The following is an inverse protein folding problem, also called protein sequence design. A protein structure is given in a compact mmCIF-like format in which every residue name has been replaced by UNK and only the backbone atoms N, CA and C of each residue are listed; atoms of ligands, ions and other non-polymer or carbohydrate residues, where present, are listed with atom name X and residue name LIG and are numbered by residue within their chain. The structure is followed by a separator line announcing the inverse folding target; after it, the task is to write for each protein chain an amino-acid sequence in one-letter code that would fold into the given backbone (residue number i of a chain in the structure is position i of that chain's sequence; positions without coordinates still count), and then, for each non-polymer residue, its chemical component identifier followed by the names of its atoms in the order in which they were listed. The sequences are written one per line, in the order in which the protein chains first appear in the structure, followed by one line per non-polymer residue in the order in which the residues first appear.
data_IF_118784771360
#
_entry.id   IF_118784771360
#
_cell.length_a   1.000
_cell.length_b   1.000
_cell.length_c   1.000
_cell.angle_alpha   90.00
_cell.angle_beta   90.00
_cell.angle_gamma   90.00
#
_symmetry.space_group_name_H-M   'P 1'
#
loop_
_entity.id
_entity.type
_entity.pdbx_description
1 polymer ?
#
# COMPACT_ATOMS: atom_id res chain seq x y z
N UNK A 1 50.75 -6.01 34.91
CA UNK A 1 49.80 -5.84 34.20
C UNK A 1 48.86 -6.64 33.19
N UNK A 2 47.97 -6.63 33.80
CA UNK A 2 46.51 -7.83 33.13
C UNK A 2 45.54 -7.13 33.26
N UNK A 3 44.93 -6.32 34.21
CA UNK A 3 43.74 -5.89 34.83
C UNK A 3 43.23 -4.60 33.72
N UNK A 4 43.86 -3.70 33.51
CA UNK A 4 44.25 -2.69 32.21
C UNK A 4 44.22 -3.42 30.54
N UNK A 5 44.90 -4.31 30.21
CA UNK A 5 44.27 -4.96 28.85
C UNK A 5 43.27 -5.32 28.83
N UNK A 6 42.53 -6.22 29.49
CA UNK A 6 41.77 -7.05 29.79
C UNK A 6 40.04 -5.96 29.73
N UNK A 7 40.27 -5.33 30.20
CA UNK A 7 39.42 -3.98 30.07
C UNK A 7 39.26 -2.97 28.67
N UNK A 8 41.12 -3.05 27.64
CA UNK A 8 40.47 -2.61 26.95
C UNK A 8 40.29 -3.40 25.78
N UNK A 9 40.42 -5.05 25.61
CA UNK A 9 39.64 -6.04 24.96
C UNK A 9 38.64 -5.88 25.16
N UNK A 10 37.76 -6.13 26.47
CA UNK A 10 36.30 -5.77 26.78
C UNK A 10 35.70 -4.51 26.16
N UNK A 11 35.95 -3.65 25.84
CA UNK A 11 36.13 -2.06 25.48
C UNK A 11 35.82 -2.05 23.76
N UNK A 12 36.63 -3.05 23.19
CA UNK A 12 37.52 -3.58 21.72
C UNK A 12 36.37 -4.08 21.54
N UNK A 13 35.98 -4.90 22.29
CA UNK A 13 35.18 -5.77 21.82
C UNK A 13 33.73 -5.59 22.12
N UNK A 14 33.63 -4.79 22.20
CA UNK A 14 31.79 -3.71 23.33
C UNK A 14 31.92 -2.52 22.12
N UNK A 15 32.97 -2.31 21.29
CA UNK A 15 32.65 -1.87 20.03
C UNK A 15 32.32 -2.68 18.61
N UNK A 16 32.65 -3.71 18.56
CA UNK A 16 32.95 -4.93 17.83
C UNK A 16 31.95 -5.38 17.43
N UNK A 17 30.37 -4.42 17.71
CA UNK A 17 29.27 -5.01 16.77
C UNK A 17 28.50 -3.64 16.84
N UNK A 18 28.82 -2.33 16.17
CA UNK A 18 27.94 -1.74 15.66
C UNK A 18 27.72 -2.52 14.35
N UNK A 19 26.30 -3.23 14.27
CA UNK A 19 25.92 -4.28 13.49
C UNK A 19 25.64 -3.44 12.58
N UNK A 20 25.79 -3.39 11.19
CA UNK A 20 25.57 -3.47 10.04
C UNK A 20 23.88 -3.81 10.01
N UNK A 21 22.59 -3.15 10.02
CA UNK A 21 21.65 -4.08 9.80
C UNK A 21 21.06 -3.97 8.20
N UNK A 22 21.45 -5.08 7.92
CA UNK A 22 20.80 -5.57 6.64
C UNK A 22 19.63 -5.38 6.29
N UNK A 23 19.00 -4.33 6.07
CA UNK A 23 17.54 -4.44 5.25
C UNK A 23 17.31 -4.79 4.19
N UNK A 24 16.47 -6.06 3.79
CA UNK A 24 15.88 -6.24 2.36
C UNK A 24 14.81 -5.66 1.75
N UNK A 25 15.16 -5.46 0.60
CA UNK A 25 13.97 -4.83 -0.29
C UNK A 25 13.95 -5.33 -1.66
N UNK A 26 12.10 -5.89 -1.72
CA UNK A 26 12.16 -6.29 -3.00
C UNK A 26 11.24 -5.35 -3.75
N UNK A 27 12.24 -4.80 -4.48
CA UNK A 27 11.66 -3.49 -5.73
C UNK A 27 12.57 -3.48 -6.87
N UNK A 28 11.59 -3.23 -8.03
CA UNK A 28 12.06 -3.37 -9.09
C UNK A 28 11.82 -2.01 -9.52
N UNK A 29 11.12 -1.13 -9.46
CA UNK A 29 11.63 0.34 -9.81
C UNK A 29 12.56 0.82 -9.10
N UNK A 30 13.51 1.58 -9.72
CA UNK A 30 14.84 2.38 -9.13
C UNK A 30 14.38 3.53 -8.64
N UNK A 31 13.43 3.95 -8.64
CA UNK A 31 12.95 5.42 -8.14
C UNK A 31 12.18 5.41 -6.72
N UNK A 32 12.07 4.18 -6.69
CA UNK A 32 11.07 3.40 -5.12
C UNK A 32 12.47 2.87 -4.24
N UNK A 33 13.67 2.35 -5.13
CA UNK A 33 14.62 1.96 -4.16
C UNK A 33 15.51 2.76 -3.64
N UNK A 34 15.28 3.97 -4.35
CA UNK A 34 16.60 5.63 -4.56
C UNK A 34 15.58 6.07 -3.51
N UNK A 35 14.40 6.04 -3.26
CA UNK A 35 13.49 6.90 -2.20
C UNK A 35 13.49 6.09 -0.97
N UNK A 36 13.89 4.11 -0.68
CA UNK A 36 14.36 4.03 0.35
C UNK A 36 15.50 4.28 0.80
N UNK A 37 16.48 4.36 0.04
CA UNK A 37 17.98 4.52 0.03
C UNK A 37 18.36 5.95 1.10
N UNK A 38 17.41 7.10 0.34
CA UNK A 38 17.36 8.54 0.99
C UNK A 38 16.55 8.54 2.05
N UNK A 39 15.40 8.10 2.24
CA UNK A 39 14.69 8.04 3.83
C UNK A 39 15.94 7.54 5.02
N UNK A 40 16.22 6.05 4.61
CA UNK A 40 17.65 5.36 5.63
C UNK A 40 18.59 7.03 5.68
N UNK A 41 19.02 7.07 5.03
CA UNK A 41 20.07 8.15 5.02
C UNK A 41 19.89 9.50 5.77
N UNK A 42 18.43 10.01 5.38
CA UNK A 42 17.74 10.87 6.22
C UNK A 42 17.38 10.88 7.28
N UNK A 43 17.03 10.02 7.83
CA UNK A 43 16.49 8.92 9.21
C UNK A 43 17.90 9.27 10.21
N UNK A 44 19.36 8.93 8.74
CA UNK A 44 20.15 8.61 9.94
C UNK A 44 20.70 10.18 10.43
N UNK A 45 21.04 10.85 9.37
CA UNK A 45 21.07 12.74 8.97
C UNK A 45 20.64 13.71 10.51
N UNK A 46 19.34 12.94 10.72
CA UNK A 46 18.28 13.61 11.79
C UNK A 46 18.65 13.24 12.75
N UNK A 47 19.63 12.00 13.29
CA UNK A 47 19.63 10.95 14.05
C UNK A 47 18.71 10.31 14.99
N UNK A 48 17.39 9.66 13.88
CA UNK A 48 16.43 9.05 14.13
C UNK A 48 17.07 7.56 14.37
N UNK A 49 17.86 6.80 13.45
CA UNK A 49 18.95 6.02 13.52
C UNK A 49 20.11 5.88 14.05
N UNK A 50 20.87 5.30 14.91
CA UNK A 50 21.99 4.97 15.25
C UNK A 50 23.18 4.35 14.43
N UNK A 51 22.53 3.36 13.91
CA UNK A 51 23.29 1.78 13.49
C UNK A 51 23.16 2.16 11.93
N UNK A 52 23.99 1.69 11.55
CA UNK A 52 24.62 1.82 9.91
C UNK A 52 23.28 0.37 9.04
N UNK A 53 22.74 1.13 8.30
CA UNK A 53 21.73 0.49 7.45
C UNK A 53 21.76 0.37 6.31
N UNK A 54 21.90 -0.85 5.92
CA UNK A 54 22.23 -1.35 4.42
C UNK A 54 20.98 -1.84 3.48
N UNK A 55 20.96 -1.38 2.40
CA UNK A 55 19.48 -1.76 2.00
C UNK A 55 20.23 -2.90 0.50
N UNK A 56 19.72 -4.10 1.07
CA UNK A 56 20.02 -5.20 0.67
C UNK A 56 18.55 -5.58 -0.86
N UNK A 57 18.72 -4.58 -1.88
CA UNK A 57 17.84 -4.84 -2.94
C UNK A 57 18.07 -5.85 -3.90
N UNK A 58 16.37 -6.69 -4.07
CA UNK A 58 16.39 -7.84 -4.96
C UNK A 58 14.77 -7.15 -5.73
N UNK A 59 15.01 -7.56 -7.30
CA UNK A 59 13.42 -7.97 -8.23
C UNK A 59 12.38 -8.20 -7.53
N UNK A 60 11.81 -7.26 -7.63
CA UNK A 60 9.56 -8.18 -7.48
C UNK A 60 9.78 -8.24 -8.44
N UNK A 61 7.57 -8.13 -8.49
CA UNK A 61 6.74 -8.21 -9.77
C UNK A 61 7.09 -6.26 -10.20
N UNK A 62 7.03 -6.63 -11.73
CA UNK A 62 6.68 -5.10 -12.34
C UNK A 62 5.01 -5.21 -12.92
N UNK A 63 4.50 -4.02 -12.34
CA UNK A 63 3.53 -3.56 -12.62
C UNK A 63 3.32 -3.47 -14.63
N UNK A 64 4.08 -3.78 -15.21
CA UNK A 64 4.74 -3.17 -16.47
C UNK A 64 4.65 -4.59 -17.16
N UNK A 65 4.79 -5.93 -16.62
CA UNK A 65 4.57 -7.35 -17.71
C UNK A 65 3.77 -8.14 -16.96
N UNK A 66 2.73 -7.85 -16.19
CA UNK A 66 1.61 -8.80 -15.48
C UNK A 66 2.24 -9.09 -14.65
N UNK A 67 1.51 -10.44 -13.88
CA UNK A 67 1.80 -10.91 -12.54
C UNK A 67 2.58 -11.92 -13.12
N UNK A 68 3.87 -12.17 -13.11
CA UNK A 68 5.36 -12.84 -13.66
C UNK A 68 5.22 -12.80 -11.62
N UNK A 69 4.72 -14.11 -11.58
CA UNK A 69 3.71 -14.36 -10.04
C UNK A 69 5.00 -15.64 -8.99
N UNK A 70 5.93 -15.30 -9.27
CA UNK A 70 7.23 -15.70 -8.04
C UNK A 70 8.41 -15.19 -8.39
N UNK A 71 8.47 -14.40 -9.07
CA UNK A 71 10.01 -13.25 -9.04
C UNK A 71 10.29 -13.57 -7.83
N UNK A 72 9.53 -12.24 -7.40
CA UNK A 72 10.01 -11.79 -6.25
C UNK A 72 10.06 -12.10 -5.02
N UNK A 73 9.11 -13.85 -4.78
CA UNK A 73 8.97 -14.51 -3.64
C UNK A 73 10.53 -15.42 -3.67
N UNK A 74 10.79 -15.94 -4.54
CA UNK A 74 12.26 -16.70 -4.94
C UNK A 74 13.56 -15.44 -4.57
N UNK A 75 13.43 -14.44 -4.98
CA UNK A 75 14.49 -13.55 -4.60
C UNK A 75 14.46 -13.03 -2.72
N UNK A 76 13.04 -13.40 -2.17
CA UNK A 76 12.74 -12.71 -0.93
C UNK A 76 13.12 -13.74 -0.05
N UNK A 77 12.94 -14.92 -0.41
CA UNK A 77 14.05 -16.47 0.21
C UNK A 77 15.20 -16.69 0.15
N UNK A 78 15.99 -16.62 -0.92
CA UNK A 78 17.25 -15.95 -0.92
C UNK A 78 18.05 -14.85 -0.44
N UNK A 79 17.06 -13.73 0.20
CA UNK A 79 17.53 -12.89 0.87
C UNK A 79 17.54 -12.88 2.54
N UNK A 80 16.41 -13.87 3.06
CA UNK A 80 15.68 -14.00 4.34
C UNK A 80 17.07 -15.61 4.56
N UNK A 81 17.56 -16.46 3.72
CA UNK A 81 18.23 -18.01 3.76
C UNK A 81 19.74 -17.69 3.70
N UNK A 82 20.44 -16.44 2.46
CA UNK A 82 21.33 -16.38 2.28
C UNK A 82 22.59 -14.82 2.98
N UNK A 83 21.31 -14.02 2.77
CA UNK A 83 22.02 -12.61 2.73
C UNK A 83 21.81 -12.42 3.97
N UNK A 84 21.49 -12.88 5.30
CA UNK A 84 21.87 -12.59 6.49
C UNK A 84 21.29 -11.46 6.76
N UNK A 85 19.70 -10.85 6.19
CA UNK A 85 19.05 -9.81 6.44
C UNK A 85 18.00 -10.02 7.81
N UNK A 86 18.13 -8.26 8.43
CA UNK A 86 17.49 -8.23 9.98
C UNK A 86 15.95 -8.39 9.37
N UNK A 87 15.48 -7.96 8.76
CA UNK A 87 14.13 -7.57 8.16
C UNK A 87 13.99 -7.33 6.93
N UNK A 88 12.82 -7.37 6.14
CA UNK A 88 12.54 -7.14 4.80
C UNK A 88 11.23 -6.47 4.94
N UNK A 89 10.95 -4.98 3.92
CA UNK A 89 10.24 -4.39 3.04
C UNK A 89 10.15 -5.11 1.88
N UNK A 90 8.65 -5.54 2.24
CA UNK A 90 8.12 -6.66 0.97
C UNK A 90 7.95 -6.24 -0.37
N UNK A 91 7.16 -7.00 -1.27
CA UNK A 91 6.58 -6.12 -2.58
C UNK A 91 6.01 -5.61 -2.41
N UNK A 92 5.33 -4.81 -3.55
CA UNK A 92 3.96 -3.85 -3.93
C UNK A 92 3.14 -4.99 -4.63
N UNK A 93 3.38 -6.10 -4.97
CA UNK A 93 2.33 -7.14 -5.24
C UNK A 93 2.00 -7.66 -4.13
N UNK A 94 0.43 -8.00 -3.78
CA UNK A 94 -0.32 -8.67 -3.01
C UNK A 94 0.03 -10.25 -2.50
N UNK A 95 0.06 -11.25 -3.61
CA UNK A 95 0.53 -12.31 -3.55
C UNK A 95 2.80 -12.74 -3.06
N UNK A 96 3.08 -11.78 -3.91
CA UNK A 96 4.51 -12.05 -3.33
C UNK A 96 4.70 -11.63 -1.60
N UNK A 97 3.75 -10.52 -1.79
CA UNK A 97 3.81 -9.94 -0.01
C UNK A 97 3.41 -10.95 0.76
N UNK A 98 2.33 -11.68 0.36
CA UNK A 98 1.59 -12.89 1.34
C UNK A 98 2.76 -13.89 1.26
N UNK A 99 3.23 -14.42 0.35
CA UNK A 99 4.37 -15.62 0.47
C UNK A 99 5.64 -15.27 1.16
N UNK A 100 6.27 -13.94 0.87
CA UNK A 100 6.83 -13.66 1.63
C UNK A 100 7.08 -13.17 3.07
N UNK A 101 5.56 -13.20 3.62
CA UNK A 101 4.86 -12.68 5.13
C UNK A 101 5.10 -14.52 5.69
N UNK A 102 4.62 -15.40 4.92
CA UNK A 102 4.75 -16.65 4.97
C UNK A 102 6.26 -17.20 5.74
N UNK A 103 6.90 -16.73 4.35
CA UNK A 103 8.33 -17.08 4.50
C UNK A 103 8.77 -16.68 6.08
N UNK A 104 8.95 -15.56 6.17
CA UNK A 104 9.96 -14.84 7.15
C UNK A 104 9.44 -15.64 8.60
N UNK A 105 8.00 -15.99 8.93
CA UNK A 105 7.80 -16.65 9.75
C UNK A 105 8.35 -17.46 10.79
N UNK A 106 9.10 -18.75 9.60
CA UNK A 106 9.96 -19.45 10.10
C UNK A 106 11.41 -19.21 10.12
N UNK A 107 11.85 -17.75 9.69
CA UNK A 107 13.29 -17.15 10.49
C UNK A 107 12.90 -16.43 11.29
N UNK A 108 11.64 -16.00 11.80
CA UNK A 108 11.50 -14.83 12.92
C UNK A 108 11.86 -13.47 12.40
N UNK A 109 11.91 -13.30 10.97
CA UNK A 109 12.27 -12.02 10.39
C UNK A 109 11.38 -10.95 10.33
N UNK A 110 10.96 -9.95 10.94
CA UNK A 110 10.42 -8.77 10.51
C UNK A 110 10.20 -8.43 9.26
N UNK A 111 8.27 -8.20 8.71
CA UNK A 111 8.52 -8.15 6.85
C UNK A 111 7.42 -7.05 7.05
N UNK A 112 8.00 -5.65 6.77
CA UNK A 112 7.34 -4.51 6.89
C UNK A 112 6.29 -4.38 4.99
N UNK A 113 5.47 -5.02 5.41
CA UNK A 113 4.40 -4.44 4.25
C UNK A 113 3.75 -3.17 4.24
N UNK A 114 4.01 -2.75 2.67
CA UNK A 114 3.60 -1.69 2.12
C UNK A 114 2.18 -2.20 1.73
N UNK A 115 1.71 -3.00 1.25
CA UNK A 115 0.67 -3.11 0.87
C UNK A 115 -0.39 -2.84 1.84
N UNK A 116 -1.40 -1.98 1.55
CA UNK A 116 -2.42 -2.17 2.56
C UNK A 116 -3.63 -2.84 2.12
N UNK A 117 -4.13 -2.84 0.89
CA UNK A 117 -5.25 -3.72 0.14
C UNK A 117 -5.36 -4.65 0.41
N UNK A 118 -4.39 -5.73 0.92
CA UNK A 118 -4.87 -7.29 0.93
C UNK A 118 -4.96 -7.39 2.42
N UNK A 119 -6.39 -7.81 2.48
CA UNK A 119 -6.97 -8.42 4.15
C UNK A 119 -6.11 -9.16 4.94
N UNK A 120 -5.84 -10.27 3.68
CA UNK A 120 -4.83 -12.07 4.38
C UNK A 120 -3.58 -11.13 4.89
N UNK A 121 -2.80 -10.04 4.54
CA UNK A 121 -1.74 -9.60 5.15
C UNK A 121 -1.72 -9.24 6.81
N UNK A 122 -2.81 -8.57 6.71
CA UNK A 122 -3.11 -8.66 8.24
C UNK A 122 -3.84 -9.23 9.32
N UNK A 123 -3.43 -10.45 8.84
CA UNK A 123 -3.91 -11.86 10.00
C UNK A 123 -3.09 -12.26 10.56
N UNK A 124 -2.81 -12.06 11.70
CA UNK A 124 -1.67 -11.99 12.71
C UNK A 124 -1.56 -13.72 13.22
N UNK A 125 -2.65 -14.55 12.83
CA UNK A 125 -2.36 -15.52 13.00
C UNK A 125 -1.00 -16.46 11.86
N UNK A 126 -1.12 -15.79 10.66
CA UNK A 126 -0.96 -16.04 9.34
C UNK A 126 0.38 -15.88 9.00
N UNK A 127 0.25 -14.18 9.29
CA UNK A 127 1.38 -13.47 9.07
C UNK A 127 2.08 -13.14 10.52
N UNK A 128 2.30 -13.50 11.15
CA UNK A 128 2.42 -12.84 12.92
C UNK A 128 4.07 -11.99 12.85
N UNK A 129 4.77 -12.14 11.87
CA UNK A 129 5.84 -11.25 11.72
C UNK A 129 5.98 -10.07 10.50
N UNK A 130 4.71 -9.89 10.53
CA UNK A 130 4.38 -8.53 9.00
C UNK A 130 3.82 -7.72 9.95
N UNK A 131 4.60 -6.49 10.17
CA UNK A 131 3.85 -5.23 10.50
C UNK A 131 3.20 -4.30 9.02
N UNK A 132 1.93 -3.92 8.78
CA UNK A 132 1.36 -3.26 7.73
C UNK A 132 1.78 -1.68 8.07
N UNK A 133 2.28 -0.89 7.27
CA UNK A 133 2.63 0.55 7.12
C UNK A 133 2.29 1.12 5.78
N UNK A 134 1.33 0.71 5.22
CA UNK A 134 0.38 1.76 3.96
C UNK A 134 -0.41 2.23 5.05
N UNK A 135 -0.66 3.83 4.76
CA UNK A 135 -1.40 4.85 5.21
C UNK A 135 -2.89 4.40 4.97
N UNK A 136 -2.78 4.03 3.43
CA UNK A 136 -4.28 3.33 3.17
C UNK A 136 -4.69 1.88 3.55
N UNK A 137 -5.36 1.53 4.32
CA UNK A 137 -5.49 0.08 4.58
C UNK A 137 -7.04 -0.62 4.55
N UNK A 138 -7.13 -1.52 4.18
CA UNK A 138 -8.83 -1.14 4.03
C UNK A 138 -9.70 -1.69 5.03
N UNK A 139 -9.02 -1.32 6.44
CA UNK A 139 -9.07 -1.13 7.66
C UNK A 139 -9.38 0.55 8.01
N UNK A 140 -8.44 1.23 7.45
CA UNK A 140 -9.07 2.67 7.43
C UNK A 140 -10.17 3.17 6.33
N UNK A 141 -10.34 2.47 5.33
CA UNK A 141 -11.45 2.55 4.61
C UNK A 141 -13.10 1.90 5.39
N UNK A 142 -13.00 0.75 6.00
CA UNK A 142 -13.76 0.25 7.22
C UNK A 142 -14.42 0.67 7.84
N UNK A 143 -13.41 1.56 8.40
CA UNK A 143 -13.52 2.22 9.38
C UNK A 143 -14.25 3.65 9.02
N UNK A 144 -14.03 4.69 8.12
CA UNK A 144 -14.24 5.45 7.44
C UNK A 144 -16.21 5.28 7.44
N UNK A 145 -16.43 4.16 6.38
CA UNK A 145 -17.67 3.68 6.36
C UNK A 145 -18.88 3.29 7.24
N UNK A 146 -17.89 2.91 8.69
CA UNK A 146 -18.58 2.22 9.91
C UNK A 146 -18.66 3.79 10.17
N UNK A 147 -18.00 5.24 10.10
CA UNK A 147 -19.01 6.93 10.54
C UNK A 147 -19.81 6.99 9.73
N UNK A 148 -19.64 6.48 8.25
CA UNK A 148 -20.56 7.10 7.63
C UNK A 148 -22.01 6.86 8.55
N UNK A 149 -21.96 4.96 8.00
CA UNK A 149 -23.09 4.28 8.46
C UNK A 149 -23.83 5.20 10.05
N UNK A 150 -22.64 5.37 11.28
CA UNK A 150 -23.54 5.64 12.57
C UNK A 150 -24.00 7.17 11.90
N UNK A 151 -23.28 7.78 11.23
CA UNK A 151 -24.04 9.13 10.99
C UNK A 151 -25.17 9.46 10.26
N UNK A 152 -25.46 8.39 9.43
CA UNK A 152 -26.36 8.80 8.82
C UNK A 152 -27.34 7.71 9.28
N UNK A 153 -27.36 7.24 10.44
CA UNK A 153 -28.35 5.84 11.08
C UNK A 153 -28.35 4.21 10.18
N UNK A 154 -27.28 4.10 9.36
CA UNK A 154 -27.84 2.77 8.34
C UNK A 154 -27.25 1.66 9.46
N UNK A 155 -28.19 0.59 9.33
CA UNK A 155 -28.16 -0.78 9.36
C UNK A 155 -27.57 -1.52 8.83
N UNK A 156 -27.36 -1.07 7.78
CA UNK A 156 -26.71 -2.31 6.73
C UNK A 156 -26.12 -1.39 5.69
N UNK A 157 -25.44 -2.26 4.74
CA UNK A 157 -24.80 -1.78 3.12
C UNK A 157 -24.89 -2.69 2.19
N UNK A 158 -24.83 -2.56 0.87
CA UNK A 158 -24.44 -3.34 0.23
C UNK A 158 -22.06 -3.40 -0.46
N UNK A 159 -22.46 -4.14 -0.57
CA UNK A 159 -20.20 -3.95 -1.48
C UNK A 159 -20.54 -4.70 -2.83
N UNK A 160 -19.95 -3.32 -3.51
CA UNK A 160 -19.59 -4.17 -4.55
C UNK A 160 -18.55 -3.95 -4.98
N UNK A 161 -17.62 -4.45 -5.82
CA UNK A 161 -16.01 -4.58 -5.61
C UNK A 161 -15.66 -4.96 -7.53
N UNK A 162 -14.32 -4.42 -7.73
CA UNK A 162 -14.04 -4.54 -9.32
C UNK A 162 -14.50 -6.26 -9.28
N UNK A 163 -14.11 -7.01 -8.26
CA UNK A 163 -14.13 -8.48 -8.92
C UNK A 163 -15.38 -8.99 -9.15
N UNK A 164 -16.39 -8.32 -8.64
CA UNK A 164 -17.97 -8.83 -8.46
C UNK A 164 -18.32 -8.55 -9.65
N UNK A 165 -18.56 -9.70 -10.65
CA UNK A 165 -19.57 -9.96 -11.35
C UNK A 165 -20.40 -8.81 -11.78
N UNK A 166 -20.16 -7.12 -12.18
CA UNK A 166 -20.75 -6.33 -12.94
C UNK A 166 -19.71 -6.47 -14.18
N UNK A 167 -20.48 -7.48 -15.01
CA UNK A 167 -19.68 -7.93 -16.13
C UNK A 167 -20.06 -6.46 -17.54
N UNK A 168 -19.18 -6.11 -18.33
CA UNK A 168 -19.55 -5.50 -18.84
C UNK A 168 -21.36 -4.92 -20.05
N UNK A 169 -21.82 -6.18 -19.28
CA UNK A 169 -23.40 -6.60 -19.73
C UNK A 169 -24.36 -5.73 -18.65
N UNK A 170 -23.72 -5.75 -17.25
CA UNK A 170 -25.02 -5.26 -16.07
C UNK A 170 -25.88 -4.18 -16.60
N UNK A 171 -27.38 -4.16 -16.23
CA UNK A 171 -27.98 -3.11 -17.07
C UNK A 171 -28.39 -2.53 -15.36
N UNK A 172 -29.08 -0.96 -15.70
CA UNK A 172 -29.52 -0.64 -14.21
C UNK A 172 -30.17 -1.86 -13.28
N UNK A 173 -31.44 -2.52 -14.12
CA UNK A 173 -32.35 -3.06 -13.55
C UNK A 173 -31.85 -4.49 -12.64
N UNK A 174 -30.43 -4.73 -13.36
CA UNK A 174 -30.02 -6.75 -13.13
C UNK A 174 -28.98 -5.80 -11.77
N UNK A 175 -28.70 -4.42 -11.57
CA UNK A 175 -28.10 -3.93 -10.46
C UNK A 175 -28.77 -4.43 -9.15
N UNK A 176 -29.93 -3.63 -9.51
CA UNK A 176 -30.88 -3.14 -9.20
C UNK A 176 -31.70 -4.39 -8.33
N UNK A 177 -31.50 -5.69 -9.08
CA UNK A 177 -32.13 -6.85 -8.68
C UNK A 177 -31.28 -7.84 -7.79
N UNK A 178 -29.86 -7.61 -7.55
CA UNK A 178 -28.78 -8.10 -7.03
C UNK A 178 -28.85 -7.45 -6.08
N UNK A 179 -28.77 -6.07 -5.56
CA UNK A 179 -29.08 -5.16 -4.23
C UNK A 179 -29.88 -5.61 -3.17
N UNK A 180 -29.29 -5.49 -2.31
CA UNK A 180 -30.46 -5.64 -0.79
C UNK A 180 -31.16 -3.89 -1.06
N UNK A 181 -32.42 -3.92 -1.45
CA UNK A 181 -33.08 -2.82 -1.63
C UNK A 181 -33.60 -1.80 -0.28
N UNK A 182 -33.32 -2.78 0.59
CA UNK A 182 -33.29 -2.26 2.17
C UNK A 182 -31.95 -1.79 2.63
N UNK A 183 -30.93 -2.10 1.83
CA UNK A 183 -29.21 -1.20 2.19
C UNK A 183 -29.52 0.20 1.40
N UNK A 184 -29.97 0.79 1.96
CA UNK A 184 -29.75 2.56 1.54
C UNK A 184 -27.98 3.51 1.24
N UNK A 185 -27.45 1.96 1.73
CA UNK A 185 -25.73 2.25 1.39
C UNK A 185 -25.25 1.21 0.69
N UNK A 186 -24.73 1.82 -0.31
CA UNK A 186 -23.86 1.08 -1.38
C UNK A 186 -22.34 1.54 -1.26
N UNK A 187 -21.12 0.59 -1.05
CA UNK A 187 -19.96 0.72 -1.13
C UNK A 187 -19.40 0.14 -2.28
N UNK A 188 -19.32 1.02 -3.47
CA UNK A 188 -18.12 0.51 -4.60
C UNK A 188 -16.75 0.57 -3.89
N UNK A 189 -15.96 -0.19 -4.19
CA UNK A 189 -14.41 -0.59 -4.19
C UNK A 189 -13.58 -1.05 -5.38
N UNK A 190 -12.52 -0.25 -5.99
CA UNK A 190 -12.19 -0.82 -7.33
C UNK A 190 -11.01 0.51 -7.63
N UNK A 191 -10.83 0.73 -8.36
CA UNK A 191 -9.45 1.23 -9.20
C UNK A 191 -10.38 1.96 -10.45
N UNK A 192 -10.04 3.15 -10.83
CA UNK A 192 -10.58 4.50 -11.60
C UNK A 192 -10.90 3.88 -12.84
N UNK A 193 -10.69 2.81 -13.49
CA UNK A 193 -11.41 2.19 -14.45
C UNK A 193 -12.58 1.62 -13.94
N UNK A 194 -12.79 0.32 -13.34
CA UNK A 194 -13.72 -0.46 -12.92
C UNK A 194 -14.88 0.66 -12.71
N UNK A 195 -14.59 1.89 -11.60
CA UNK A 195 -15.22 3.27 -11.60
C UNK A 195 -16.33 3.43 -12.55
N UNK A 196 -15.02 4.15 -13.61
CA UNK A 196 -15.66 4.61 -14.89
C UNK A 196 -16.87 3.58 -15.37
N UNK A 197 -15.90 2.50 -16.26
CA UNK A 197 -17.03 1.14 -16.10
C UNK A 197 -18.64 1.36 -15.69
N UNK A 198 -18.67 1.09 -14.14
CA UNK A 198 -19.91 1.35 -13.28
C UNK A 198 -20.87 2.39 -13.38
N UNK A 199 -20.11 3.42 -13.62
CA UNK A 199 -20.78 5.13 -13.77
C UNK A 199 -21.45 5.64 -15.30
N UNK A 200 -20.45 4.65 -16.02
CA UNK A 200 -21.61 4.82 -17.95
C UNK A 200 -22.24 3.69 -17.86
N UNK A 201 -22.56 2.81 -16.67
CA UNK A 201 -23.45 1.96 -17.00
C UNK A 201 -24.64 1.96 -16.31
N UNK A 202 -24.27 1.99 -14.83
CA UNK A 202 -25.48 2.63 -14.05
C UNK A 202 -25.92 3.85 -14.14
N UNK A 203 -26.97 4.69 -14.25
CA UNK A 203 -27.74 5.38 -13.68
C UNK A 203 -27.96 5.57 -12.22
N UNK A 204 -26.45 6.44 -11.67
CA UNK A 204 -27.07 6.93 -10.35
C UNK A 204 -27.78 7.69 -10.17
N UNK A 205 -28.17 8.97 -10.79
CA UNK A 205 -28.91 10.01 -10.38
C UNK A 205 -30.28 9.09 -10.54
N UNK A 206 -30.39 8.27 -11.26
CA UNK A 206 -31.88 7.70 -10.71
C UNK A 206 -31.64 6.68 -9.68
N UNK A 207 -30.66 6.60 -8.95
CA UNK A 207 -30.89 5.86 -7.67
C UNK A 207 -30.57 6.58 -6.53
N UNK A 208 -29.89 7.67 -6.65
CA UNK A 208 -29.41 8.62 -5.62
C UNK A 208 -31.04 9.05 -5.24
N UNK A 209 -31.99 9.26 -6.73
CA UNK A 209 -32.98 10.37 -6.11
C UNK A 209 -34.00 9.54 -5.49
N UNK A 210 -34.04 7.83 -5.65
CA UNK A 210 -34.36 7.03 -5.23
C UNK A 210 -33.96 6.81 -3.32
N UNK A 211 -33.26 7.52 -3.34
CA UNK A 211 -32.50 7.67 -1.45
C UNK A 211 -31.53 6.71 -1.33
N UNK A 212 -31.28 6.26 -2.11
CA UNK A 212 -29.57 5.33 -2.16
C UNK A 212 -28.26 6.63 -1.67
N UNK A 213 -27.84 6.15 -1.03
CA UNK A 213 -26.45 6.74 -1.00
C UNK A 213 -25.25 5.87 -1.04
N UNK A 214 -23.75 6.53 -2.54
CA UNK A 214 -22.83 5.77 -2.47
C UNK A 214 -21.74 6.24 -2.32
N UNK A 215 -21.13 4.94 -1.59
CA UNK A 215 -19.43 5.73 -1.63
C UNK A 215 -18.91 4.79 -2.13
N UNK A 216 -17.28 5.49 -2.89
CA UNK A 216 -16.77 4.88 -3.58
C UNK A 216 -15.22 4.71 -3.16
N UNK A 217 -14.99 3.83 -2.39
CA UNK A 217 -13.61 3.54 -1.90
C UNK A 217 -12.66 3.12 -3.17
N UNK A 218 -11.53 4.49 -3.35
CA UNK A 218 -10.81 4.26 -4.79
C UNK A 218 -9.30 3.57 -3.84
N UNK A 219 -8.92 2.59 -5.14
CA UNK A 219 -7.95 1.34 -4.51
C UNK A 219 -6.36 2.65 -5.21
N UNK A 220 -6.60 3.00 -6.46
CA UNK A 220 -5.59 4.07 -6.31
C UNK A 220 -4.98 5.29 -6.34
N UNK A 221 -4.11 6.02 -6.37
CA UNK A 221 -3.52 7.28 -6.19
C UNK A 221 -4.01 8.27 -6.04
N UNK A 222 -4.82 8.96 -4.95
CA UNK A 222 -5.87 10.09 -4.52
C UNK A 222 -5.59 11.12 -6.02
N UNK A 223 -4.76 11.06 -6.21
CA UNK A 223 -4.73 12.50 -7.23
C UNK A 223 -5.57 12.16 -8.77
N UNK A 224 -5.66 10.56 -9.00
CA UNK A 224 -5.92 9.84 -9.77
C UNK A 224 -7.33 9.56 -9.63
N UNK A 225 -7.53 8.91 -8.32
CA UNK A 225 -8.80 8.92 -7.99
C UNK A 225 -9.90 10.57 -8.01
N UNK A 226 -9.28 11.15 -7.79
CA UNK A 226 -9.46 12.72 -7.81
C UNK A 226 -10.01 13.55 -8.85
N UNK A 227 -9.14 13.15 -9.77
CA UNK A 227 -9.15 14.00 -11.14
C UNK A 227 -9.98 13.55 -12.06
N UNK A 228 -9.75 11.89 -12.25
CA UNK A 228 -10.43 11.13 -13.02
C UNK A 228 -11.87 10.88 -12.65
N UNK A 229 -12.07 10.65 -11.10
CA UNK A 229 -13.79 10.29 -10.84
C UNK A 229 -14.68 11.49 -10.45
N UNK A 230 -13.94 12.71 -10.67
CA UNK A 230 -14.78 14.20 -9.89
C UNK A 230 -15.54 14.41 -10.74
N UNK A 231 -15.94 14.74 -11.68
CA UNK A 231 -17.26 14.98 -12.61
C UNK A 231 -18.73 13.46 -12.01
N UNK A 232 -17.63 12.24 -12.43
CA UNK A 232 -19.27 11.52 -11.77
C UNK A 232 -19.06 11.25 -10.55
N UNK A 233 -18.45 11.74 -9.27
CA UNK A 233 -18.97 11.22 -7.77
C UNK A 233 -19.65 12.71 -8.16
N UNK A 234 -19.41 13.95 -8.17
CA UNK A 234 -20.51 15.25 -8.36
C UNK A 234 -21.60 15.01 -8.83
N UNK A 235 -21.53 14.55 -9.88
CA UNK A 235 -22.97 14.65 -10.61
C UNK A 235 -23.64 13.24 -10.23
N UNK A 236 -23.43 12.54 -9.34
CA UNK A 236 -23.84 10.97 -8.62
C UNK A 236 -23.94 11.79 -7.52
N UNK A 237 -23.61 12.29 -7.07
CA UNK A 237 -23.49 12.87 -5.44
C UNK A 237 -23.01 11.76 -4.74
N UNK A 238 -21.79 10.91 -5.03
CA UNK A 238 -21.42 9.61 -4.31
C UNK A 238 -20.19 10.31 -3.24
N UNK A 239 -19.71 9.49 -2.25
CA UNK A 239 -18.93 10.20 -1.48
C UNK A 239 -17.79 9.22 -1.82
N UNK A 240 -16.45 10.26 -2.11
CA UNK A 240 -15.78 9.82 -2.26
C UNK A 240 -14.80 9.73 -1.18
N UNK A 241 -14.37 8.20 -0.92
CA UNK A 241 -12.97 7.63 -0.24
C UNK A 241 -12.07 7.87 -0.69
N UNK A 242 -10.69 8.34 -0.50
CA UNK A 242 -9.31 7.99 -0.53
C UNK A 242 -8.88 9.00 0.29
N UNK A 243 -7.18 8.57 0.14
CA UNK A 243 -6.30 9.11 1.26
C UNK A 243 -6.08 9.94 0.49
N UNK A 244 -5.36 11.10 1.95
CA UNK A 244 -4.87 11.92 1.93
C UNK A 244 -3.05 11.72 1.79
N UNK A 245 -2.80 12.45 0.78
CA UNK A 245 -1.15 12.00 0.64
C UNK A 245 -0.57 13.58 1.02
N UNK A 246 -0.92 14.03 1.51
CA UNK A 246 -0.45 15.65 2.03
C UNK A 246 0.99 15.62 2.61
N UNK A 247 1.38 14.42 3.84
CA UNK A 247 2.48 14.18 3.89
C UNK A 247 3.59 13.54 2.84
N UNK A 248 3.04 12.77 1.83
CA UNK A 248 3.47 11.50 1.06
C UNK A 248 3.94 12.68 -0.32
N UNK A 249 3.37 13.86 -0.51
CA UNK A 249 3.56 14.51 -1.95
C UNK A 249 4.96 15.52 -1.59
N UNK A 250 4.57 16.45 -0.10
CA UNK A 250 6.00 16.63 0.25
C UNK A 250 7.04 16.14 0.81
N UNK A 251 6.95 14.73 1.06
CA UNK A 251 7.95 14.01 1.20
C UNK A 251 8.48 13.44 0.08
N UNK A 252 7.71 13.12 -1.19
CA UNK A 252 8.15 12.95 -2.65
C UNK A 252 8.79 14.02 -3.55
N UNK A 253 8.08 15.44 -3.33
CA UNK A 253 9.23 16.40 -3.79
C UNK A 253 10.65 16.56 -3.01
N UNK A 254 10.08 16.56 -1.62
CA UNK A 254 11.83 16.59 -1.29
C UNK A 254 12.61 15.78 -1.54
N UNK A 255 12.13 13.95 -1.57
CA UNK A 255 12.76 13.28 -2.27
C UNK A 255 13.36 13.75 -3.38
N UNK A 256 12.44 14.48 -4.90
CA UNK A 256 12.97 14.70 -5.69
C UNK A 256 13.41 15.65 -6.48
N UNK A 257 13.47 17.07 -4.76
CA UNK A 257 14.36 18.15 -4.73
C UNK A 257 16.16 17.70 -4.16
N UNK A 258 15.84 16.63 -3.89
CA UNK A 258 17.19 15.61 -3.17
C UNK A 258 17.95 14.83 -4.19
N UNK A 259 17.15 14.05 -4.96
CA UNK A 259 17.89 13.51 -5.58
C UNK A 259 17.65 13.51 -7.00
N UNK A 260 18.88 14.33 -7.76
CA UNK A 260 19.25 15.01 -8.93
C UNK A 260 19.20 13.88 -10.38
N UNK A 261 17.44 14.25 -10.85
CA UNK A 261 17.08 13.63 -12.01
C UNK A 261 17.93 14.81 -13.09
N UNK A 262 18.95 14.26 -13.71
CA UNK A 262 18.46 14.58 -15.27
C UNK A 262 17.63 14.62 -15.99
N UNK A 263 16.81 15.90 -16.39
CA UNK A 263 15.61 15.53 -16.71
C UNK A 263 15.06 15.33 -18.07
N UNK A 264 14.48 13.81 -18.38
CA UNK A 264 13.44 13.67 -19.25
C UNK A 264 11.97 14.28 -19.29
N UNK A 265 12.33 15.58 -20.57
CA UNK A 265 11.36 15.99 -21.14
C UNK A 265 10.71 16.77 -20.05
N UNK A 266 10.79 18.08 -20.82
CA UNK A 266 9.52 19.21 -19.90
C UNK A 266 8.26 19.03 -20.42
N UNK A 267 7.09 19.11 -18.95
CA UNK A 267 5.95 19.35 -19.53
C UNK A 267 5.66 20.83 -19.27
N UNK A 268 5.25 21.85 -20.15
CA UNK A 268 5.00 22.56 -19.93
C UNK A 268 3.25 22.81 -19.63
N UNK A 269 3.28 23.35 -18.70
CA UNK A 269 1.80 23.88 -17.71
C UNK A 269 1.31 25.31 -18.38
N UNK A 270 0.58 25.50 -18.79
CA UNK A 270 -0.31 26.95 -19.11
C UNK A 270 -1.15 27.02 -17.37
#
# INVERSE_FOLDING_TARGET
MGCATLLILLHVVAHLVSGEIRLGLIESDPRLVRACDFAIRKARADGVCRESIVLVNATGCEESKGHEAAGGTANAAKLLFEENISGIVSSRCADESWEISRLSYFENIPVINRIGSSRTLLNNEQNPTTVATATTTVVGFAMAISKIMQFYNFTSYDIVTSTSNIHDKTTTDEFLAVIDLNSRLIVLIGDTKAAGHFYTKIDLNLIVTSGFMFVFACEDAPEMCVSECRDQVRNSRTLLLTHKFDDGAATFNEILKNISFEPLATVINA
#
